data_IF_536755301014
#
_entry.id   IF_536755301014
#
_cell.length_a   1.000
_cell.length_b   1.000
_cell.length_c   1.000
_cell.angle_alpha   90.00
_cell.angle_beta   90.00
_cell.angle_gamma   90.00
#
_symmetry.space_group_name_H-M   'P 1'
#
loop_
_entity.id
_entity.type
_entity.pdbx_description
1 polymer ?
#
# COMPACT_ATOMS: atom_id res chain seq x y z
N UNK A 1 8.95 11.93 -22.21
CA UNK A 1 7.72 12.80 -21.73
C UNK A 1 7.57 12.75 -20.43
N UNK A 2 7.36 13.61 -19.28
CA UNK A 2 7.06 13.45 -18.00
C UNK A 2 5.85 14.29 -18.31
N UNK A 3 4.69 13.02 -17.85
CA UNK A 3 3.49 14.04 -18.05
C UNK A 3 2.84 15.19 -17.05
N UNK A 4 2.17 16.04 -17.44
CA UNK A 4 1.70 16.98 -16.22
C UNK A 4 0.94 17.00 -15.38
N UNK A 5 0.27 15.41 -15.32
CA UNK A 5 -0.03 14.83 -14.28
C UNK A 5 0.74 14.47 -12.91
N UNK A 6 1.91 14.42 -13.40
CA UNK A 6 3.03 13.72 -12.48
C UNK A 6 4.34 14.96 -11.80
N UNK A 7 3.92 16.07 -12.83
CA UNK A 7 5.21 16.86 -12.76
C UNK A 7 5.44 16.82 -11.26
N UNK A 8 4.73 17.46 -10.11
CA UNK A 8 5.50 17.43 -9.28
C UNK A 8 6.02 16.19 -8.29
N UNK A 9 5.08 14.86 -8.81
CA UNK A 9 5.61 13.96 -8.53
C UNK A 9 7.48 13.78 -8.35
N UNK A 10 7.32 13.38 -9.65
CA UNK A 10 8.54 13.18 -10.81
C UNK A 10 9.63 14.53 -9.64
N UNK A 11 9.09 15.57 -9.81
CA UNK A 11 10.21 16.55 -8.98
C UNK A 11 10.54 16.12 -7.47
N UNK A 12 9.75 14.97 -7.10
CA UNK A 12 10.27 14.87 -6.03
C UNK A 12 10.95 13.54 -5.42
N UNK A 13 10.68 12.53 -6.43
CA UNK A 13 11.27 11.39 -6.23
C UNK A 13 11.80 10.65 -7.77
N UNK A 14 11.98 11.66 -8.99
CA UNK A 14 12.51 11.16 -9.76
C UNK A 14 11.92 10.22 -11.02
N UNK A 15 11.90 10.79 -12.57
CA UNK A 15 11.30 9.95 -13.18
C UNK A 15 11.40 8.08 -13.37
N UNK A 16 12.71 8.29 -12.84
CA UNK A 16 12.77 6.33 -12.79
C UNK A 16 11.85 5.90 -11.84
N UNK A 17 11.87 6.63 -10.49
CA UNK A 17 10.86 6.01 -9.31
C UNK A 17 9.50 6.67 -9.97
N UNK A 18 9.27 7.02 -10.30
CA UNK A 18 7.62 7.54 -11.28
C UNK A 18 7.17 5.99 -12.19
N UNK A 19 8.51 5.81 -13.21
CA UNK A 19 8.36 4.64 -13.87
C UNK A 19 8.28 3.51 -13.29
N UNK A 20 9.23 3.09 -12.11
CA UNK A 20 8.99 1.66 -11.51
C UNK A 20 7.51 1.80 -11.04
N UNK A 21 7.06 2.57 -10.15
CA UNK A 21 5.58 2.83 -9.37
C UNK A 21 4.49 2.66 -10.80
N UNK A 22 4.43 2.83 -11.68
CA UNK A 22 3.91 3.19 -12.97
C UNK A 22 3.33 1.85 -13.42
N UNK A 23 4.88 0.64 -12.98
CA UNK A 23 5.04 -0.84 -13.53
C UNK A 23 4.48 -1.58 -12.07
N UNK A 24 3.91 -0.87 -11.22
CA UNK A 24 3.64 -1.82 -10.13
C UNK A 24 2.16 -2.42 -9.74
N UNK A 25 1.32 -3.42 -9.77
CA UNK A 25 0.19 -3.64 -9.51
C UNK A 25 0.31 -3.45 -7.52
N UNK A 26 -0.65 -3.12 -6.87
CA UNK A 26 -0.58 -2.72 -6.00
C UNK A 26 -2.08 -3.78 -5.48
N UNK A 27 -1.86 -4.69 -4.49
CA UNK A 27 -2.70 -5.39 -3.60
C UNK A 27 -3.22 -4.30 -2.58
N UNK A 28 -4.51 -4.36 -2.23
CA UNK A 28 -5.17 -3.41 -0.55
C UNK A 28 -6.40 -4.58 -0.21
N UNK A 29 -5.58 -4.92 1.12
CA UNK A 29 -7.05 -6.00 1.56
C UNK A 29 -7.10 -6.49 2.85
N UNK A 30 -8.09 -6.98 3.38
CA UNK A 30 -8.57 -7.07 4.71
C UNK A 30 -9.51 -6.16 5.25
N UNK A 31 -9.21 -5.49 6.00
CA UNK A 31 -10.59 -4.53 6.82
C UNK A 31 -11.04 -3.40 5.74
N UNK A 32 -12.12 -3.46 5.66
CA UNK A 32 -12.51 -1.91 5.09
C UNK A 32 -12.71 -0.97 6.27
N UNK A 33 -11.19 -0.09 6.39
CA UNK A 33 -11.52 1.14 7.14
C UNK A 33 -10.70 2.66 6.86
N UNK A 34 -10.63 3.91 7.51
CA UNK A 34 -9.89 4.92 7.38
C UNK A 34 -8.36 4.58 6.47
N UNK A 35 -7.62 3.57 7.03
CA UNK A 35 -6.32 3.79 6.76
C UNK A 35 -6.15 2.53 5.31
N UNK A 36 -7.38 1.51 5.51
CA UNK A 36 -7.29 0.96 3.84
C UNK A 36 -7.90 1.74 2.63
N UNK A 37 -8.51 2.96 3.06
CA UNK A 37 -9.31 3.94 2.31
C UNK A 37 -8.10 5.15 1.71
N UNK A 38 -7.89 4.98 2.83
CA UNK A 38 -6.45 6.24 2.38
C UNK A 38 -5.25 5.84 1.50
N UNK A 39 -5.09 4.25 1.82
CA UNK A 39 -3.70 3.15 0.88
C UNK A 39 -4.51 3.54 -0.48
N UNK A 40 -5.29 3.23 -0.24
CA UNK A 40 -6.05 3.13 -2.10
C UNK A 40 -5.73 4.01 -3.09
N UNK A 41 -6.89 5.49 -1.96
CA UNK A 41 -6.69 7.02 -2.35
C UNK A 41 -5.51 7.60 -3.31
N UNK A 42 -4.35 7.13 -1.89
CA UNK A 42 -3.06 7.33 -2.03
C UNK A 42 -2.55 6.87 -2.98
N UNK A 43 -2.68 5.23 -3.25
CA UNK A 43 -2.01 4.47 -4.53
C UNK A 43 -2.19 4.66 -6.02
N UNK A 44 -3.94 5.16 -6.10
CA UNK A 44 -4.25 5.31 -7.64
C UNK A 44 -4.03 6.77 -7.66
N UNK A 45 -3.53 8.02 -6.55
CA UNK A 45 -2.81 9.12 -7.08
C UNK A 45 -1.38 8.92 -7.57
N UNK A 46 -0.95 8.05 -6.83
CA UNK A 46 0.62 7.93 -7.11
C UNK A 46 0.94 7.48 -8.72
N UNK A 47 -0.35 6.41 -9.08
CA UNK A 47 -0.59 6.57 -10.70
C UNK A 47 0.46 4.93 -11.30
N UNK A 48 0.23 3.75 -10.09
CA UNK A 48 0.18 2.79 -10.28
C UNK A 48 -0.23 1.83 -11.61
N UNK A 49 0.27 0.79 -12.01
CA UNK A 49 -0.31 0.00 -13.25
C UNK A 49 -1.79 -0.44 -12.76
N UNK A 50 -2.22 -1.04 -11.97
CA UNK A 50 -3.01 -1.69 -11.23
C UNK A 50 -3.60 -2.01 -9.31
N UNK A 51 -4.76 -1.31 -8.95
CA UNK A 51 -5.20 -0.84 -7.63
C UNK A 51 -6.02 -2.76 -8.03
N UNK A 52 -5.73 -3.56 -6.45
CA UNK A 52 -6.98 -4.94 -6.73
C UNK A 52 -7.16 -4.83 -5.28
N UNK A 53 -8.33 -4.61 -5.12
CA UNK A 53 -8.97 -4.33 -3.98
C UNK A 53 -10.37 -5.24 -3.67
N UNK A 54 -10.55 -4.65 -2.77
CA UNK A 54 -12.65 -5.40 -2.51
C UNK A 54 -12.89 -4.02 -2.68
N UNK A 55 -14.66 -5.05 -2.90
CA UNK A 55 -15.71 -3.50 -3.09
C UNK A 55 -15.73 -2.91 -1.96
N UNK A 56 -15.34 -3.51 -0.74
CA UNK A 56 -15.50 -2.64 0.43
C UNK A 56 -14.86 -1.48 0.77
N UNK A 57 -13.49 -1.89 0.57
CA UNK A 57 -12.23 -0.98 0.41
C UNK A 57 -12.74 0.02 -0.35
N UNK A 58 -13.18 -0.08 -1.46
CA UNK A 58 -12.77 0.46 -2.81
C UNK A 58 -14.23 1.81 -2.90
N UNK A 59 -15.28 1.21 -1.82
CA UNK A 59 -16.65 2.25 -1.79
C UNK A 59 -16.18 2.95 -0.32
N UNK A 60 -15.16 2.78 0.84
CA UNK A 60 -14.62 3.00 1.96
C UNK A 60 -14.04 4.10 1.62
N UNK A 61 -13.20 4.33 0.35
CA UNK A 61 -12.18 5.26 -0.38
C UNK A 61 -12.58 6.12 -0.74
N UNK A 62 -13.96 6.34 -2.00
CA UNK A 62 -14.77 6.68 -2.90
C UNK A 62 -15.97 7.49 -1.49
N UNK A 63 -15.92 7.44 -0.17
CA UNK A 63 -16.66 8.31 0.60
C UNK A 63 -15.21 9.19 0.79
N UNK A 64 -13.79 9.22 0.74
CA UNK A 64 -12.83 10.29 0.70
C UNK A 64 -12.84 11.38 -0.09
N UNK A 65 -13.22 11.01 -1.11
CA UNK A 65 -13.06 12.00 -3.05
C UNK A 65 -14.64 12.44 -3.16
N UNK A 66 -14.50 13.10 -4.11
CA UNK A 66 -15.83 13.32 -4.71
C UNK A 66 -15.15 12.79 -5.82
N UNK A 67 -16.83 11.64 -6.34
CA UNK A 67 -16.45 10.74 -7.31
C UNK A 67 -15.97 9.55 -7.04
N UNK A 68 -15.60 8.51 -8.01
CA UNK A 68 -15.21 7.61 -8.15
C UNK A 68 -13.80 7.16 -8.15
N UNK A 69 -13.09 6.14 -7.89
CA UNK A 69 -11.41 6.02 -7.59
C UNK A 69 -11.08 5.73 -9.37
N UNK A 70 -11.79 5.78 -10.47
CA UNK A 70 -11.61 5.74 -11.50
C UNK A 70 -11.38 7.46 -12.18
N UNK A 71 -12.05 7.94 -11.63
CA UNK A 71 -12.19 9.59 -11.97
C UNK A 71 -10.07 10.03 -11.02
N UNK A 72 -10.06 9.61 -10.14
CA UNK A 72 -8.94 10.23 -9.81
C UNK A 72 -7.87 10.11 -11.02
N UNK A 73 -7.69 9.16 -11.57
CA UNK A 73 -6.77 8.62 -12.28
C UNK A 73 -6.78 7.48 -13.35
N UNK A 74 -7.58 7.58 -14.61
CA UNK A 74 -7.53 7.11 -15.45
C UNK A 74 -6.81 5.93 -16.17
N UNK A 75 -5.44 6.21 -15.74
CA UNK A 75 -4.46 5.48 -16.12
C UNK A 75 -4.27 4.09 -15.59
N UNK A 76 -4.75 4.49 -14.11
CA UNK A 76 -4.43 3.14 -13.06
C UNK A 76 -5.89 2.22 -13.27
N UNK A 77 -5.40 1.25 -13.75
CA UNK A 77 -6.74 0.00 -13.48
C UNK A 77 -7.19 -0.29 -12.17
N UNK A 78 -8.31 -0.15 -11.98
CA UNK A 78 -9.13 -0.72 -10.74
C UNK A 78 -9.63 -1.54 -10.92
N UNK A 79 -9.44 -2.64 -9.98
CA UNK A 79 -9.96 -4.42 -9.76
C UNK A 79 -10.59 -4.21 -8.16
N UNK A 80 -11.76 -4.29 -8.62
CA UNK A 80 -12.72 -4.30 -6.54
C UNK A 80 -13.12 -5.68 -6.66
N UNK A 81 -12.72 -7.19 -7.21
CA UNK A 81 -12.73 -7.90 -7.18
C UNK A 81 -12.52 -9.02 -7.11
N UNK A 82 -11.33 -8.52 -5.69
CA UNK A 82 -10.74 -9.28 -4.84
C UNK A 82 -11.32 -9.86 -4.29
N UNK A 83 -11.42 -11.08 -3.57
CA UNK A 83 -11.62 -12.50 -2.70
C UNK A 83 -10.17 -12.37 -1.49
N UNK A 84 -10.98 -12.17 0.00
CA UNK A 84 -10.29 -12.12 0.71
C UNK A 84 -9.54 -13.64 1.08
N UNK A 85 -10.23 -14.42 0.86
CA UNK A 85 -9.68 -15.96 1.00
C UNK A 85 -8.97 -15.99 -0.22
N UNK A 86 -8.53 -15.60 -1.29
CA UNK A 86 -7.67 -15.54 -2.67
C UNK A 86 -6.26 -15.85 -2.36
N UNK A 87 -6.14 -14.58 -1.09
CA UNK A 87 -4.84 -13.87 -0.77
C UNK A 87 -3.35 -15.03 -0.28
N UNK A 88 -3.79 -15.99 -0.12
CA UNK A 88 -3.24 -17.51 0.63
C UNK A 88 -3.20 -18.35 -0.33
N UNK A 89 -3.66 -18.07 -1.87
CA UNK A 89 -3.54 -19.30 -2.69
C UNK A 89 -2.61 -18.76 -3.99
N UNK A 90 -2.23 -16.96 -3.54
CA UNK A 90 -1.37 -16.72 -4.89
C UNK A 90 0.34 -17.44 -4.34
N UNK A 91 0.53 -18.62 -3.72
CA UNK A 91 1.77 -19.35 -4.21
C UNK A 91 2.12 -18.80 -5.43
N UNK A 92 2.96 -17.99 -5.73
CA UNK A 92 4.21 -18.23 -7.08
C UNK A 92 5.11 -18.63 -7.03
N UNK A 93 5.02 -20.29 -7.75
CA UNK A 93 5.87 -21.23 -7.56
C UNK A 93 7.46 -20.51 -7.01
N UNK A 94 7.97 -21.23 -6.79
CA UNK A 94 9.77 -21.14 -6.79
C UNK A 94 10.22 -20.00 -5.88
N UNK A 95 10.59 -19.76 -5.17
CA UNK A 95 11.57 -20.43 -4.43
C UNK A 95 12.97 -18.90 -4.30
N UNK A 96 12.81 -17.68 -4.79
CA UNK A 96 13.59 -16.48 -4.13
C UNK A 96 12.79 -15.52 -3.65
N UNK A 97 13.34 -14.98 -2.13
CA UNK A 97 12.46 -14.27 -1.38
C UNK A 97 12.86 -12.90 -2.01
N UNK A 98 11.83 -12.13 -1.87
CA UNK A 98 11.42 -10.05 -2.30
C UNK A 98 12.90 -9.73 -2.15
N UNK A 99 14.23 -10.03 -1.28
CA UNK A 99 15.21 -9.25 -1.74
C UNK A 99 15.92 -10.15 -3.33
N UNK A 100 15.59 -11.45 -3.60
CA UNK A 100 16.12 -11.96 -4.38
C UNK A 100 15.58 -11.27 -5.84
N UNK A 101 14.56 -11.64 -5.40
CA UNK A 101 13.50 -11.14 -6.85
C UNK A 101 13.74 -9.21 -7.37
N UNK A 102 13.75 -8.34 -6.31
CA UNK A 102 14.19 -7.02 -6.31
C UNK A 102 15.68 -6.95 -6.82
N UNK A 103 16.25 -7.76 -6.27
CA UNK A 103 17.76 -8.06 -6.38
C UNK A 103 17.73 -8.27 -8.25
N UNK A 104 17.32 -9.21 -8.58
CA UNK A 104 17.66 -9.87 -9.93
C UNK A 104 16.54 -8.85 -10.52
N UNK A 105 15.72 -8.04 -10.53
CA UNK A 105 15.08 -6.64 -11.19
C UNK A 105 16.32 -5.32 -11.07
N UNK A 106 16.80 -5.14 -10.37
CA UNK A 106 18.32 -4.55 -9.97
C UNK A 106 19.26 -4.62 -10.42
N UNK A 107 19.61 -5.41 -10.73
CA UNK A 107 21.12 -6.47 -11.30
C UNK A 107 20.78 -7.00 -13.01
N UNK A 108 19.62 -6.28 -13.43
CA UNK A 108 19.28 -6.52 -14.60
C UNK A 108 19.33 -7.84 -15.45
N UNK A 109 19.28 -9.12 -14.75
CA UNK A 109 19.10 -10.05 -15.13
C UNK A 109 17.64 -10.82 -14.43
N UNK A 110 16.97 -10.61 -15.41
CA UNK A 110 15.39 -11.32 -16.06
C UNK A 110 15.50 -10.88 -17.30
N UNK A 111 14.73 -11.58 -18.02
CA UNK A 111 14.13 -11.83 -19.72
C UNK A 111 12.43 -11.90 -19.02
N UNK A 112 11.50 -10.50 -19.53
CA UNK A 112 10.44 -10.73 -19.96
C UNK A 112 9.51 -10.35 -18.60
N UNK A 113 9.11 -8.90 -18.80
CA UNK A 113 7.30 -8.74 -18.91
C UNK A 113 6.63 -9.28 -17.60
N UNK A 114 6.81 -8.81 -16.32
CA UNK A 114 6.56 -8.88 -15.20
C UNK A 114 6.34 -7.61 -14.60
N UNK A 115 5.06 -7.22 -14.34
CA UNK A 115 4.59 -5.92 -13.22
C UNK A 115 5.14 -6.52 -11.73
N UNK A 116 5.86 -5.55 -11.17
CA UNK A 116 6.22 -5.77 -9.69
C UNK A 116 4.66 -5.87 -8.66
N UNK A 117 5.12 -6.86 -8.09
CA UNK A 117 3.46 -6.95 -6.94
C UNK A 117 3.95 -6.61 -5.98
N UNK A 118 3.10 -5.71 -4.89
CA UNK A 118 2.92 -4.93 -3.46
C UNK A 118 2.12 -5.47 -3.05
N UNK A 119 2.20 -5.40 -1.36
CA UNK A 119 0.44 -5.92 -0.98
C UNK A 119 0.57 -4.71 0.56
N UNK A 120 -0.58 -4.60 0.96
CA UNK A 120 -0.60 -3.97 2.11
C UNK A 120 -1.79 -4.74 2.80
N UNK A 121 -1.91 -5.49 3.85
CA UNK A 121 -3.11 -5.92 4.71
C UNK A 121 -3.32 -5.31 5.95
N UNK A 122 -4.62 -4.69 5.64
CA UNK A 122 -5.33 -4.38 7.01
C UNK A 122 -6.16 -5.16 8.08
N UNK A 123 -5.45 -5.90 9.06
CA UNK A 123 -5.79 -6.54 10.25
C UNK A 123 -5.94 -8.02 9.70
N UNK A 124 -5.03 -8.48 8.64
CA UNK A 124 -5.29 -9.77 7.73
C UNK A 124 -3.88 -10.31 8.10
N UNK A 125 -3.90 -11.34 8.71
CA UNK A 125 -2.53 -11.74 8.68
C UNK A 125 -1.79 -13.36 7.50
N UNK A 126 -1.00 -12.53 7.24
CA UNK A 126 -0.49 -13.51 5.49
C UNK A 126 0.88 -13.48 5.76
N UNK A 127 1.76 -13.87 7.00
CA UNK A 127 2.67 -14.72 7.26
C UNK A 127 2.98 -15.74 6.25
N UNK A 128 3.71 -15.49 5.27
CA UNK A 128 3.98 -16.64 4.23
C UNK A 128 3.60 -16.25 2.90
N UNK A 129 3.57 -15.04 2.82
CA UNK A 129 3.51 -14.13 1.10
C UNK A 129 5.03 -14.41 0.87
N UNK A 130 5.61 -15.18 0.09
CA UNK A 130 7.06 -14.86 -0.83
C UNK A 130 7.42 -13.32 -1.25
N UNK A 131 6.52 -12.57 -1.11
CA UNK A 131 6.05 -11.14 -1.71
C UNK A 131 6.03 -9.99 -0.83
N UNK A 132 6.74 -8.72 -1.27
CA UNK A 132 6.27 -7.83 -0.22
C UNK A 132 5.38 -7.25 0.29
N UNK A 133 4.80 -7.02 1.50
CA UNK A 133 3.93 -6.53 2.02
C UNK A 133 4.35 -5.21 3.24
N UNK A 134 3.39 -4.48 3.23
CA UNK A 134 2.95 -3.94 4.89
C UNK A 134 1.93 -4.63 5.58
N UNK A 135 1.87 -5.34 6.75
CA UNK A 135 0.29 -5.53 7.61
C UNK A 135 0.28 -3.71 8.39
N UNK A 136 -1.10 -3.58 8.23
CA UNK A 136 -1.39 -2.57 9.53
C UNK A 136 -2.44 -3.02 10.03
N UNK A 137 -2.18 -2.76 11.30
CA UNK A 137 -3.08 -2.96 12.70
C UNK A 137 -3.83 -1.78 12.56
N UNK A 138 -5.05 -2.02 12.52
CA UNK A 138 -6.11 0.06 12.67
C UNK A 138 -6.45 -0.52 14.20
N UNK A 139 -6.01 -1.69 14.75
CA UNK A 139 -6.36 -1.51 16.35
C UNK A 139 -5.41 -0.93 16.77
N UNK A 140 -3.96 -0.78 17.01
CA UNK A 140 -3.22 -0.03 17.65
C UNK A 140 -2.35 0.78 16.29
N UNK A 141 -2.30 0.99 15.40
CA UNK A 141 -2.51 2.22 14.09
C UNK A 141 -0.87 1.93 13.66
N UNK A 142 -0.15 0.09 14.12
CA UNK A 142 0.78 0.23 14.04
C UNK A 142 0.92 -0.36 12.44
N UNK A 143 2.22 -0.17 11.77
CA UNK A 143 1.95 -0.83 10.39
C UNK A 143 3.58 -1.54 10.30
N UNK A 144 3.98 -2.97 10.15
CA UNK A 144 5.11 -3.50 9.66
C UNK A 144 5.13 -4.19 9.01
N UNK A 145 6.33 -4.20 8.38
CA UNK A 145 6.98 -4.99 6.63
C UNK A 145 6.77 -6.51 6.86
N UNK A 146 6.42 -6.97 5.87
CA UNK A 146 6.84 -8.61 5.90
C UNK A 146 6.51 -9.03 7.37
N UNK A 147 5.94 -8.99 8.13
CA UNK A 147 5.61 -9.51 9.49
C UNK A 147 4.00 -8.75 10.01
N UNK A 148 3.17 -9.58 10.66
CA UNK A 148 2.39 -9.38 11.49
C UNK A 148 3.09 -9.13 12.64
N UNK A 149 3.98 -9.59 13.18
CA UNK A 149 4.42 -9.54 14.87
C UNK A 149 4.10 -8.33 14.96
N UNK A 150 3.44 -7.55 16.14
CA UNK A 150 3.69 -6.79 16.89
C UNK A 150 3.10 -6.56 18.30
N UNK A 151 3.23 -5.69 19.40
CA UNK A 151 2.70 -5.66 20.81
C UNK A 151 1.38 -5.12 20.51
N UNK A 152 0.29 -5.36 20.35
CA UNK A 152 -1.26 -4.43 19.81
C UNK A 152 -1.72 -4.57 20.98
N UNK A 153 -1.83 -3.25 21.66
CA UNK A 153 -2.59 -2.67 22.43
C UNK A 153 -3.64 -1.78 21.56
N UNK A 154 -4.62 -2.28 21.87
CA UNK A 154 -6.02 -1.91 20.95
C UNK A 154 -6.36 -0.49 21.90
N UNK A 155 -6.32 0.52 20.96
CA UNK A 155 -6.68 1.92 21.76
C UNK A 155 -8.48 2.03 21.62
N UNK A 156 -8.48 2.41 23.18
CA UNK A 156 -10.31 2.05 23.37
C UNK A 156 -11.01 3.53 22.79
N UNK A 157 -12.01 3.37 21.64
CA UNK A 157 -12.05 4.53 21.28
C UNK A 157 -12.15 5.70 22.26
N UNK A 158 -11.47 6.83 21.71
CA UNK A 158 -11.90 8.05 22.72
C UNK A 158 -13.07 8.50 22.68
N UNK A 159 -13.99 8.93 23.58
CA UNK A 159 -15.07 9.40 23.78
C UNK A 159 -15.91 10.41 22.28
N UNK A 160 -17.03 10.92 22.28
CA UNK A 160 -17.77 11.49 21.36
C UNK A 160 -16.67 12.88 20.95
N UNK A 161 -16.15 13.27 21.81
CA UNK A 161 -15.33 14.59 21.24
C UNK A 161 -14.18 14.21 20.36
N UNK A 162 -13.66 13.09 20.25
CA UNK A 162 -12.54 12.56 19.42
C UNK A 162 -12.64 11.92 18.27
N UNK A 163 -13.17 11.95 17.42
CA UNK A 163 -13.42 11.35 16.41
C UNK A 163 -12.77 11.89 15.27
N UNK A 164 -12.30 12.98 15.14
CA UNK A 164 -11.99 13.35 14.12
C UNK A 164 -10.48 13.32 14.29
N UNK A 165 -9.87 13.64 15.24
CA UNK A 165 -8.65 12.77 15.92
C UNK A 165 -8.69 11.52 15.53
N UNK A 166 -9.26 10.37 15.94
CA UNK A 166 -9.07 9.21 15.42
C UNK A 166 -9.36 8.88 13.91
N UNK A 167 -9.40 9.94 13.26
CA UNK A 167 -10.10 9.76 11.76
C UNK A 167 -8.59 10.09 11.35
N UNK A 168 -7.99 11.24 11.80
CA UNK A 168 -6.72 11.70 11.46
C UNK A 168 -5.79 11.27 11.23
N UNK A 169 -5.51 10.12 12.65
CA UNK A 169 -4.37 9.29 13.07
C UNK A 169 -4.94 8.41 12.22
N UNK A 170 -6.02 7.28 11.77
CA UNK A 170 -6.33 6.38 10.53
C UNK A 170 -5.49 6.93 9.17
N UNK A 171 -5.89 8.27 9.01
CA UNK A 171 -5.40 8.97 7.70
C UNK A 171 -3.71 8.42 7.27
N UNK A 172 -3.20 9.51 8.63
CA UNK A 172 -2.18 9.35 8.74
C UNK A 172 -1.12 8.14 8.23
N UNK A 173 -1.62 7.54 8.94
CA UNK A 173 -1.27 6.05 9.20
C UNK A 173 -0.99 5.17 7.60
N UNK A 174 -2.77 5.65 6.70
CA UNK A 174 -2.69 4.86 5.50
C UNK A 174 -1.45 6.11 4.72
N UNK A 175 -1.40 7.21 4.89
CA UNK A 175 -0.37 7.87 4.50
C UNK A 175 0.71 7.62 3.94
N UNK A 176 1.38 7.57 5.80
CA UNK A 176 2.36 6.87 6.04
C UNK A 176 3.27 6.06 4.96
N UNK A 177 2.24 4.68 5.21
CA UNK A 177 2.89 3.55 4.67
C UNK A 177 2.83 3.34 3.35
N UNK A 178 2.14 4.39 2.70
CA UNK A 178 2.26 4.70 1.05
C UNK A 178 3.25 5.20 0.89
N UNK A 179 4.17 6.31 1.95
CA UNK A 179 5.16 6.79 1.77
C UNK A 179 6.18 5.93 2.17
N UNK A 180 6.31 4.75 2.60
CA UNK A 180 7.54 3.92 3.00
C UNK A 180 7.28 2.89 1.92
N UNK A 181 6.18 2.73 0.82
CA UNK A 181 6.25 2.07 0.01
C UNK A 181 6.81 2.52 -1.23
N UNK A 182 7.31 4.25 -1.56
CA UNK A 182 7.63 4.83 -2.56
C UNK A 182 9.03 4.62 -2.38
N UNK A 183 9.26 4.41 -0.69
CA UNK A 183 10.77 4.50 -0.57
C UNK A 183 11.56 2.91 -1.01
N UNK A 184 10.68 2.11 -0.71
CA UNK A 184 11.22 0.40 -1.23
C UNK A 184 11.33 0.97 -3.09
N UNK A 185 10.28 1.48 -3.49
CA UNK A 185 10.18 1.30 -5.24
C UNK A 185 11.43 2.57 -5.53
N UNK A 186 11.73 3.12 -4.72
CA UNK A 186 12.81 4.57 -5.05
C UNK A 186 14.29 3.83 -4.89
N UNK A 187 14.55 2.47 -4.08
CA UNK A 187 15.54 1.62 -3.84
C UNK A 187 16.32 2.65 -2.55
N UNK A 188 15.84 3.29 -1.67
CA UNK A 188 16.31 4.38 -0.78
C UNK A 188 16.56 3.35 0.28
N UNK A 189 17.73 3.57 1.40
CA UNK A 189 18.08 2.70 2.34
C UNK A 189 16.30 2.96 3.42
N UNK A 190 15.68 1.46 3.96
CA UNK A 190 14.90 1.88 4.37
C UNK A 190 15.05 2.47 6.21
N UNK A 191 14.26 3.37 6.42
CA UNK A 191 14.38 3.19 8.46
C UNK A 191 14.04 1.62 8.67
N UNK A 192 14.92 0.82 9.47
CA UNK A 192 14.98 -0.59 10.03
C UNK A 192 13.56 -0.39 10.79
N UNK A 193 12.80 -1.44 10.35
CA UNK A 193 11.67 -1.79 10.86
C UNK A 193 10.61 -0.89 11.30
N UNK A 194 9.74 0.39 10.45
CA UNK A 194 9.25 0.96 10.54
C UNK A 194 7.92 0.84 11.57
N UNK A 195 8.03 0.44 12.68
CA UNK A 195 6.68 0.86 13.41
C UNK A 195 6.47 1.92 13.75
N UNK A 196 5.02 2.57 12.75
CA UNK A 196 4.96 4.34 13.03
C UNK A 196 3.67 3.66 13.87
N UNK A 197 3.58 5.02 15.20
CA UNK A 197 2.20 4.72 15.87
C UNK A 197 2.11 6.03 15.43
N UNK A 198 0.62 6.64 15.40
CA UNK A 198 0.10 7.92 14.95
C UNK A 198 -0.37 8.31 16.48
N UNK A 199 0.52 8.27 17.51
CA UNK A 199 0.16 8.43 19.26
C UNK A 199 0.62 9.78 19.39
N UNK A 200 1.70 10.41 18.69
CA UNK A 200 2.54 11.59 18.45
C UNK A 200 1.70 12.96 18.19
N UNK A 201 0.12 12.39 17.60
CA UNK A 201 -0.62 13.53 16.90
C UNK A 201 -2.01 14.31 17.69
#
# INVERSE_FOLDING_TARGET
MTDAIFDRQVRLFGTETQERIGGTTVVVAGRANKISAEIVKNVVLLGVYEVRTTEEIALEAERLIKGDLETINERVKINRKLRNDSIGRMRVGHGYGIVGRLLDYFRGESKNDKSSLFYFLIDQDHSGLDVGYYFVCSGCRTAVKNSCVHQCIRKEGAGADNRMLELAKDLYVGATVVQEFIKIVDGKPETAATTFSADGL
#
